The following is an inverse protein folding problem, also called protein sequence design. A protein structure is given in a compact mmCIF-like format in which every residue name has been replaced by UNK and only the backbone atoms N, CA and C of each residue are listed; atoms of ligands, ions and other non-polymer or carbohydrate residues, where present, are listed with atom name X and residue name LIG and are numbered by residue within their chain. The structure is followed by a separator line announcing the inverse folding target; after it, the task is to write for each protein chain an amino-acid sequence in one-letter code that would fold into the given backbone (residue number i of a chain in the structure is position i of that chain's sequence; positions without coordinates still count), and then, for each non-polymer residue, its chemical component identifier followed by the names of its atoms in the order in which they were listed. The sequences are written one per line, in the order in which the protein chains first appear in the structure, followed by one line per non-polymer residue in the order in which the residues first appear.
data_IF_902931708923
#
_entry.id   IF_902931708923
#
_cell.length_a   1.000
_cell.length_b   1.000
_cell.length_c   1.000
_cell.angle_alpha   90.00
_cell.angle_beta   90.00
_cell.angle_gamma   90.00
#
_symmetry.space_group_name_H-M   'P 1'
#
loop_
_entity.id
_entity.type
_entity.pdbx_description
1 polymer ?
#
# COMPACT_ATOMS: atom_id res chain seq x y z
N UNK A 1 -12.79 -14.57 17.46
CA UNK A 1 -12.20 -12.41 17.20
C UNK A 1 -12.04 -12.45 15.70
N UNK A 2 -12.59 -11.45 15.24
CA UNK A 2 -12.87 -10.90 13.70
C UNK A 2 -11.43 -9.67 13.11
N UNK A 3 -10.89 -9.52 11.64
CA UNK A 3 -10.25 -8.69 11.49
C UNK A 3 -11.46 -7.17 11.68
N UNK A 4 -10.06 -6.18 11.57
CA UNK A 4 -10.87 -4.71 11.52
C UNK A 4 -9.95 -3.50 11.13
N UNK A 5 -10.26 -2.34 10.62
CA UNK A 5 -9.28 -1.76 10.49
C UNK A 5 -9.18 -0.70 11.96
N UNK A 6 -8.12 -0.34 12.14
CA UNK A 6 -8.43 0.54 14.05
C UNK A 6 -9.16 2.05 13.83
N UNK A 7 -8.85 2.29 12.17
CA UNK A 7 -9.75 3.85 11.77
C UNK A 7 -10.36 3.87 10.41
N UNK A 8 -11.04 4.71 10.70
CA UNK A 8 -11.48 4.91 8.86
C UNK A 8 -10.60 5.39 7.75
N UNK A 9 -9.48 5.96 8.14
CA UNK A 9 -8.29 5.98 7.58
C UNK A 9 -7.10 4.77 7.32
N UNK A 10 -7.50 4.23 8.88
CA UNK A 10 -6.08 2.88 8.70
C UNK A 10 -6.24 2.32 7.01
N UNK A 11 -7.34 2.02 5.72
CA UNK A 11 -6.57 1.38 4.86
C UNK A 11 -6.30 2.11 3.87
N UNK A 12 -6.83 3.33 3.72
CA UNK A 12 -5.63 4.67 3.22
C UNK A 12 -4.34 4.21 3.72
N UNK A 13 -3.74 5.00 4.76
CA UNK A 13 -2.91 4.83 4.95
C UNK A 13 -1.75 3.37 5.18
N UNK A 14 -2.79 2.26 4.90
CA UNK A 14 -2.16 1.22 4.83
C UNK A 14 -1.53 1.29 3.31
N UNK A 15 -2.19 1.46 2.72
CA UNK A 15 -2.21 1.31 1.08
C UNK A 15 -1.02 2.50 0.92
N UNK A 16 -1.30 3.62 1.11
CA UNK A 16 0.04 4.45 1.06
C UNK A 16 1.61 3.60 1.57
N UNK A 17 1.62 3.08 2.56
CA UNK A 17 2.60 2.45 2.94
C UNK A 17 3.65 1.12 2.82
N UNK A 18 2.55 0.76 2.28
CA UNK A 18 2.74 -0.41 1.26
C UNK A 18 3.25 0.18 -0.26
N UNK A 19 2.50 1.01 -0.84
CA UNK A 19 3.14 1.66 -2.38
C UNK A 19 4.84 2.37 -2.37
N UNK A 20 4.83 2.85 -0.98
CA UNK A 20 5.94 3.77 -0.57
C UNK A 20 6.93 2.61 -0.68
N UNK A 21 6.59 1.20 -0.14
CA UNK A 21 7.91 0.39 0.28
C UNK A 21 8.26 -0.18 -0.93
N UNK A 22 6.88 -0.58 -1.66
CA UNK A 22 7.19 -0.80 -3.25
C UNK A 22 8.22 0.02 -4.07
N UNK A 23 7.98 1.47 -3.84
CA UNK A 23 8.90 1.87 -4.51
C UNK A 23 9.95 2.82 -4.34
N UNK A 24 10.39 2.66 -2.58
CA UNK A 24 11.15 3.00 -2.24
C UNK A 24 12.26 1.82 -1.99
N UNK A 25 11.40 1.01 -1.07
CA UNK A 25 12.26 -0.11 -0.44
C UNK A 25 12.79 -1.09 -1.08
N UNK A 26 12.51 -1.03 -2.70
CA UNK A 26 12.68 -2.21 -3.73
C UNK A 26 11.83 -3.78 -3.16
N UNK A 27 10.89 -3.65 -2.73
CA UNK A 27 10.32 -4.80 -2.50
C UNK A 27 9.07 -5.21 -3.37
N UNK A 28 8.81 -6.28 -3.29
CA UNK A 28 7.55 -7.08 -4.05
C UNK A 28 6.32 -6.13 -3.48
N UNK A 29 5.21 -6.42 -4.33
CA UNK A 29 3.55 -5.46 -3.86
C UNK A 29 3.31 -6.75 -2.50
N UNK A 30 3.61 -8.11 -2.46
CA UNK A 30 3.20 -9.19 -1.70
C UNK A 30 4.10 -9.05 -0.52
N UNK A 31 5.32 -8.75 -0.17
CA UNK A 31 6.07 -8.48 0.36
C UNK A 31 6.03 -7.28 1.14
N UNK A 32 5.70 -6.09 0.72
CA UNK A 32 5.17 -4.76 1.27
C UNK A 32 3.97 -4.81 1.59
N UNK A 33 3.38 -5.49 1.37
CA UNK A 33 1.36 -6.25 2.24
C UNK A 33 1.89 -6.95 3.44
N UNK A 34 2.56 -8.01 3.04
CA UNK A 34 2.93 -9.16 4.58
C UNK A 34 3.66 -7.94 5.34
N UNK A 35 5.20 -7.45 4.70
CA UNK A 35 5.45 -6.35 6.27
C UNK A 35 4.48 -5.72 7.00
N UNK A 36 3.43 -4.93 5.82
CA UNK A 36 3.07 -4.00 6.64
C UNK A 36 1.68 -4.55 7.58
N UNK A 37 1.13 -5.61 6.90
CA UNK A 37 0.27 -6.45 8.01
C UNK A 37 1.05 -7.14 9.64
N UNK A 38 2.65 -7.00 9.51
CA UNK A 38 3.16 -7.72 10.40
C UNK A 38 3.53 -6.49 11.68
N UNK A 39 3.24 -5.12 11.17
CA UNK A 39 3.62 -3.92 11.97
C UNK A 39 2.15 -4.37 13.06
N UNK A 40 1.14 -4.28 12.75
CA UNK A 40 0.08 -4.42 13.11
C UNK A 40 -0.61 -2.89 13.58
N UNK A 41 0.21 -2.01 12.84
CA UNK A 41 -0.13 -0.43 13.19
C UNK A 41 -1.73 -0.24 12.77
N UNK A 42 -2.33 -0.23 11.46
CA UNK A 42 -2.98 -0.16 10.83
C UNK A 42 -4.45 -1.22 11.04
N UNK A 43 -4.92 -2.05 11.52
CA UNK A 43 -5.33 -3.21 11.70
C UNK A 43 -5.43 -4.31 12.76
N UNK A 44 -6.28 -4.64 13.29
CA UNK A 44 -6.42 -5.66 14.35
C UNK A 44 -6.97 -7.06 13.66
N UNK A 45 -6.02 -8.23 14.09
CA UNK A 45 -6.10 -9.92 13.81
C UNK A 45 -5.85 -9.69 12.54
N UNK A 46 -4.55 -9.09 12.01
CA UNK A 46 -3.86 -9.30 11.08
C UNK A 46 -4.00 -10.28 10.23
N UNK A 47 -4.08 -11.59 10.63
CA UNK A 47 -4.18 -12.99 10.30
C UNK A 47 -5.50 -13.58 9.72
N UNK A 48 -6.75 -12.81 10.29
CA UNK A 48 -7.78 -12.77 10.10
C UNK A 48 -8.33 -12.56 8.57
N UNK A 49 -7.56 -11.33 8.01
CA UNK A 49 -7.67 -10.64 7.16
C UNK A 49 -8.40 -11.35 5.70
N UNK A 50 -9.63 -10.91 5.31
CA UNK A 50 -10.20 -12.02 4.60
C UNK A 50 -9.32 -12.06 2.89
N UNK A 51 -9.27 -13.10 2.12
CA UNK A 51 -9.40 -13.05 0.87
C UNK A 51 -9.38 -12.08 0.05
N UNK A 52 -10.70 -11.94 -0.21
CA UNK A 52 -11.01 -10.64 -0.62
C UNK A 52 -10.68 -9.61 -0.71
N UNK A 53 -10.12 -9.23 0.64
CA UNK A 53 -9.72 -7.66 1.05
C UNK A 53 -8.14 -7.72 0.67
N UNK A 54 -7.55 -8.75 1.58
CA UNK A 54 -5.97 -8.48 0.74
C UNK A 54 -5.65 -8.19 -0.96
N UNK A 55 -6.83 -9.11 -2.01
CA UNK A 55 -6.74 -8.80 -2.88
C UNK A 55 -7.10 -7.91 -3.69
N UNK A 56 -8.35 -7.21 -2.90
CA UNK A 56 -8.86 -5.46 -2.93
C UNK A 56 -7.51 -4.59 -2.60
N UNK A 57 -6.73 -5.18 -2.03
CA UNK A 57 -5.46 -3.76 -1.38
C UNK A 57 -4.51 -4.16 -2.05
N UNK A 58 -4.41 -5.53 -2.60
CA UNK A 58 -3.45 -5.26 -4.07
C UNK A 58 -3.93 -4.35 -5.23
N UNK A 59 -4.71 -4.58 -5.46
CA UNK A 59 -5.36 -3.87 -6.93
C UNK A 59 -5.16 -2.52 -6.69
N UNK A 60 -5.58 -2.22 -5.45
CA UNK A 60 -5.79 -0.53 -4.80
C UNK A 60 -4.33 0.12 -4.77
N UNK A 61 -3.21 -0.97 -3.83
CA UNK A 61 -1.85 -0.63 -4.23
C UNK A 61 -1.41 -0.45 -5.55
N UNK A 62 -1.78 -1.09 -6.32
CA UNK A 62 -1.41 -1.80 -7.76
C UNK A 62 -1.47 -0.23 -8.83
N UNK A 63 -2.81 0.14 -8.44
CA UNK A 63 -3.48 1.36 -8.83
C UNK A 63 -2.92 2.64 -8.49
N UNK A 64 -2.65 2.60 -7.30
CA UNK A 64 -2.30 3.78 -7.26
C UNK A 64 -0.38 3.96 -7.31
N UNK A 65 0.42 3.03 -7.53
CA UNK A 65 1.32 2.39 -7.89
C UNK A 65 1.72 2.74 -9.11
N UNK A 66 0.39 3.14 -10.32
CA UNK A 66 0.43 3.42 -11.16
C UNK A 66 -0.01 4.89 -11.85
N UNK A 67 -0.58 4.91 -10.83
CA UNK A 67 -0.86 6.73 -10.52
C UNK A 67 0.69 7.91 -10.24
N UNK A 68 1.05 7.40 -9.49
CA UNK A 68 2.53 7.62 -9.10
C UNK A 68 3.39 7.88 -9.99
N UNK A 69 3.83 6.49 -11.17
CA UNK A 69 4.48 6.28 -11.80
C UNK A 69 3.85 7.63 -12.91
N UNK A 70 2.53 7.27 -13.18
CA UNK A 70 2.13 8.42 -14.62
C UNK A 70 2.79 10.11 -13.77
N UNK A 71 2.60 10.22 -12.93
CA UNK A 71 2.40 11.54 -12.75
C UNK A 71 3.69 11.87 -12.41
N UNK A 72 4.78 10.89 -11.90
CA UNK A 72 6.50 11.21 -12.07
C UNK A 72 6.93 11.46 -13.37
N UNK A 73 6.32 10.21 -14.43
CA UNK A 73 6.55 10.49 -15.70
C UNK A 73 6.05 12.12 -16.32
N UNK A 74 4.76 12.71 -15.93
CA UNK A 74 4.37 13.63 -16.15
C UNK A 74 4.83 15.52 -15.65
N UNK A 75 5.73 15.01 -15.05
CA UNK A 75 6.90 16.44 -14.46
C UNK A 75 7.59 16.50 -15.58
N UNK A 76 7.57 17.52 -16.16
CA UNK A 76 8.72 17.98 -17.28
C UNK A 76 10.32 18.11 -16.59
N UNK A 77 10.88 17.75 -17.19
CA UNK A 77 12.70 18.02 -16.52
C UNK A 77 12.50 19.31 -16.43
N UNK A 78 11.86 20.44 -16.05
CA UNK A 78 12.00 21.67 -15.61
C UNK A 78 12.59 22.07 -14.54
N UNK A 79 14.42 22.14 -15.03
CA UNK A 79 15.48 22.27 -13.59
C UNK A 79 16.42 21.31 -14.17
N UNK A 80 17.06 22.11 -15.32
CA UNK A 80 18.50 21.46 -15.76
C UNK A 80 19.32 21.87 -16.93
N UNK A 81 19.61 23.41 -16.06
CA UNK A 81 20.58 24.56 -16.71
C UNK A 81 19.80 25.33 -17.68
#
# INVERSE_FOLDING_TARGET
MRFRWIKPTSRACFIAGVVTRVHVGKMTMDQAIDYTLSLERQCKNPHLIPKRELRSLKRDSEAELKRIRKSARAVPAAGGR
#
